data_IF_663588408046
#
_entry.id   IF_663588408046
#
_cell.length_a   1.000
_cell.length_b   1.000
_cell.length_c   1.000
_cell.angle_alpha   90.00
_cell.angle_beta   90.00
_cell.angle_gamma   90.00
#
_symmetry.space_group_name_H-M   'P 1'
#
loop_
_entity.id
_entity.type
_entity.pdbx_description
1 polymer ?
#
# COMPACT_ATOMS: atom_id res chain seq x y z
N UNK A 1 -1.15 -10.81 -4.66
CA UNK A 1 0.22 -11.27 -5.08
C UNK A 1 1.36 -10.24 -4.57
N UNK A 2 1.75 -10.52 -3.87
CA UNK A 2 3.74 -9.49 -3.60
C UNK A 2 4.75 -10.27 -4.58
N UNK A 3 4.70 -8.84 -5.29
CA UNK A 3 6.13 -8.84 -7.13
C UNK A 3 7.13 -8.38 -6.33
N UNK A 4 8.25 -9.10 -6.50
CA UNK A 4 9.88 -8.64 -6.29
C UNK A 4 10.10 -8.83 -7.47
N UNK A 5 11.24 -7.79 -7.55
CA UNK A 5 12.20 -7.34 -8.37
C UNK A 5 13.59 -7.09 -8.00
N UNK A 6 14.48 -8.11 -8.61
CA UNK A 6 15.59 -8.43 -8.44
C UNK A 6 16.51 -7.75 -9.21
N UNK A 7 16.84 -6.38 -9.15
CA UNK A 7 18.10 -5.67 -10.46
C UNK A 7 19.53 -5.87 -9.73
N UNK A 8 19.98 -6.48 -10.10
CA UNK A 8 21.49 -6.84 -9.82
C UNK A 8 22.33 -7.47 -11.22
N UNK A 9 23.41 -6.80 -11.41
CA UNK A 9 24.16 -7.26 -12.32
C UNK A 9 25.39 -8.09 -12.29
N UNK A 10 25.61 -8.65 -11.04
CA UNK A 10 26.58 -9.68 -10.69
C UNK A 10 25.68 -11.22 -10.94
N UNK A 11 25.52 -12.13 -11.31
CA UNK A 11 24.72 -13.39 -11.67
C UNK A 11 24.34 -14.22 -10.43
N UNK A 12 25.76 -14.46 -9.82
CA UNK A 12 25.62 -14.92 -8.64
C UNK A 12 25.06 -14.70 -7.28
N UNK A 13 25.21 -13.43 -7.73
CA UNK A 13 24.50 -12.39 -6.14
C UNK A 13 22.98 -12.48 -6.61
N UNK A 14 22.10 -12.25 -7.26
CA UNK A 14 21.43 -11.67 -8.17
C UNK A 14 20.51 -13.34 -7.58
N UNK A 15 21.00 -14.56 -8.46
CA UNK A 15 20.53 -15.80 -8.00
C UNK A 15 20.15 -16.08 -6.42
N UNK A 16 21.12 -15.58 -5.38
CA UNK A 16 21.49 -15.75 -4.16
C UNK A 16 20.30 -14.94 -3.56
N UNK A 17 20.02 -13.65 -4.00
CA UNK A 17 19.06 -12.75 -3.30
C UNK A 17 17.68 -12.81 -4.09
N UNK A 18 17.67 -13.56 -5.18
CA UNK A 18 16.30 -14.01 -5.75
C UNK A 18 16.04 -15.46 -4.74
N UNK A 19 16.74 -16.15 -4.13
CA UNK A 19 16.07 -17.28 -3.66
C UNK A 19 15.92 -16.77 -1.76
N UNK A 20 17.06 -16.09 -1.81
CA UNK A 20 16.34 -15.43 -0.16
C UNK A 20 15.32 -14.61 0.29
N UNK A 21 14.74 -13.53 -1.58
CA UNK A 21 13.37 -13.17 -1.15
C UNK A 21 12.30 -14.08 -1.39
N UNK A 22 12.33 -15.05 -2.12
CA UNK A 22 11.44 -16.29 -2.12
C UNK A 22 11.17 -17.12 -0.63
N UNK A 23 12.55 -17.47 -0.30
CA UNK A 23 12.50 -18.22 0.73
C UNK A 23 11.88 -17.34 2.09
N UNK A 24 12.16 -16.28 2.26
CA UNK A 24 11.86 -15.23 3.23
C UNK A 24 10.10 -15.00 3.17
N UNK A 25 9.50 -14.74 2.02
CA UNK A 25 7.94 -14.61 1.90
C UNK A 25 7.57 -15.89 1.68
N UNK A 26 7.94 -17.20 1.56
CA UNK A 26 7.03 -18.58 1.31
C UNK A 26 7.44 -18.59 3.36
N UNK A 27 7.94 -18.30 4.38
CA UNK A 27 8.01 -18.43 5.66
C UNK A 27 7.15 -17.74 6.40
N UNK A 28 6.71 -15.99 5.14
CA UNK A 28 5.76 -15.33 6.03
C UNK A 28 4.79 -15.59 5.47
N UNK A 29 4.45 -16.37 4.33
CA UNK A 29 2.81 -17.08 3.99
C UNK A 29 2.54 -16.03 3.24
N UNK A 30 3.43 -15.28 2.26
CA UNK A 30 3.01 -14.16 1.38
C UNK A 30 3.17 -15.21 -0.30
N UNK A 31 1.55 -15.01 -0.53
CA UNK A 31 1.75 -15.22 -2.05
C UNK A 31 2.69 -14.32 -3.11
N UNK A 32 3.83 -14.72 -3.35
CA UNK A 32 4.73 -13.79 -4.21
C UNK A 32 4.93 -14.64 -5.35
N UNK A 33 5.57 -13.14 -5.95
CA UNK A 33 6.66 -14.12 -7.29
C UNK A 33 8.18 -12.99 -7.05
N UNK A 34 8.91 -13.27 -7.55
CA UNK A 34 10.58 -12.92 -7.78
C UNK A 34 11.04 -13.40 -8.92
N UNK A 35 11.21 -11.63 -9.38
CA UNK A 35 11.96 -11.60 -10.57
C UNK A 35 13.02 -10.99 -10.85
N UNK A 36 14.37 -11.81 -11.79
CA UNK A 36 15.47 -11.62 -12.13
C UNK A 36 15.54 -10.66 -12.90
N UNK A 37 16.55 -9.03 -12.41
CA UNK A 37 16.76 -8.22 -13.56
C UNK A 37 18.52 -8.04 -14.03
N UNK A 38 18.73 -8.21 -15.11
CA UNK A 38 20.53 -8.04 -15.24
C UNK A 38 20.95 -6.82 -15.08
N UNK A 39 20.08 -6.10 -15.30
CA UNK A 39 20.44 -4.64 -16.08
C UNK A 39 19.13 -3.44 -15.27
N UNK A 40 19.68 -2.21 -14.94
CA UNK A 40 18.05 -0.96 -14.78
C UNK A 40 17.79 -1.23 -16.41
N UNK A 41 17.69 -1.14 -17.49
CA UNK A 41 17.54 -1.13 -18.81
C UNK A 41 16.41 -2.10 -18.60
N UNK A 42 16.82 -3.52 -18.38
CA UNK A 42 15.67 -4.67 -18.05
C UNK A 42 14.49 -4.41 -17.17
N UNK A 43 14.93 -3.64 -16.28
CA UNK A 43 13.99 -3.66 -15.44
C UNK A 43 13.06 -2.57 -15.72
N UNK A 44 13.61 -1.17 -16.58
CA UNK A 44 12.73 -0.37 -17.18
C UNK A 44 12.36 -1.12 -18.35
N UNK A 45 11.91 -2.14 -19.12
CA UNK A 45 11.47 -2.23 -20.22
C UNK A 45 10.82 -2.85 -19.91
N UNK A 46 10.72 -3.52 -18.57
CA UNK A 46 9.56 -4.49 -18.26
C UNK A 46 8.72 -3.50 -17.15
N UNK A 47 8.60 -2.41 -16.74
CA UNK A 47 8.12 -1.28 -16.62
C UNK A 47 6.73 -0.64 -17.99
N UNK A 48 7.99 -0.57 -18.83
CA UNK A 48 6.95 -0.16 -19.91
C UNK A 48 6.82 -0.82 -20.54
N UNK A 49 6.17 -1.84 -20.33
CA UNK A 49 5.82 -3.27 -20.85
C UNK A 49 4.61 -3.67 -20.08
N UNK A 50 4.20 -2.48 -19.22
CA UNK A 50 2.89 -2.65 -17.90
C UNK A 50 3.38 -4.00 -17.23
N UNK A 51 4.65 -4.11 -16.44
CA UNK A 51 5.08 -4.84 -15.12
C UNK A 51 4.57 -4.19 -14.06
N UNK A 52 4.29 -4.45 -13.00
CA UNK A 52 4.09 -3.43 -11.58
C UNK A 52 4.99 -4.83 -10.78
N UNK A 53 5.51 -3.94 -9.44
CA UNK A 53 6.16 -4.84 -8.47
C UNK A 53 5.53 -4.21 -7.64
N UNK A 54 5.62 -4.82 -6.32
CA UNK A 54 5.24 -4.38 -4.91
C UNK A 54 6.53 -3.80 -4.46
N UNK A 55 8.01 -4.23 -4.38
CA UNK A 55 9.43 -4.54 -3.86
C UNK A 55 10.03 -4.05 -4.94
N UNK A 56 11.22 -3.05 -5.30
CA UNK A 56 12.32 -3.60 -5.85
C UNK A 56 13.60 -3.43 -5.15
N UNK A 57 14.25 -4.62 -5.19
CA UNK A 57 15.93 -4.73 -4.49
C UNK A 57 16.63 -4.01 -5.81
N UNK A 58 17.33 -3.47 -5.11
CA UNK A 58 18.20 -2.28 -6.52
C UNK A 58 19.41 -2.54 -6.43
N UNK A 59 20.83 -2.94 -6.72
CA UNK A 59 21.52 -2.43 -6.50
C UNK A 59 22.04 -0.99 -6.97
N UNK A 60 22.66 -0.37 -6.38
CA UNK A 60 23.18 1.15 -6.88
C UNK A 60 24.08 1.27 -8.27
N UNK A 61 25.27 0.39 -7.93
CA UNK A 61 26.23 0.69 -8.59
C UNK A 61 25.95 -1.03 -10.10
N UNK A 62 25.72 -0.59 -11.17
CA UNK A 62 25.76 -1.83 -12.29
C UNK A 62 26.23 -1.14 -13.37
N UNK A 63 26.76 -1.73 -14.55
CA UNK A 63 27.45 -1.37 -15.92
C UNK A 63 25.91 -0.62 -16.31
N UNK A 64 26.67 0.13 -17.09
CA UNK A 64 25.50 1.06 -17.57
C UNK A 64 24.35 2.16 -16.90
N UNK A 65 23.13 2.19 -16.78
CA UNK A 65 22.14 3.06 -15.82
C UNK A 65 22.29 2.22 -14.52
N UNK A 66 22.64 3.18 -13.74
CA UNK A 66 22.80 3.17 -12.35
C UNK A 66 21.19 2.98 -11.94
N UNK A 67 21.03 1.62 -10.37
CA UNK A 67 19.67 1.82 -10.03
C UNK A 67 19.31 3.11 -9.11
N UNK A 68 20.34 3.71 -8.82
CA UNK A 68 19.84 5.24 -8.02
C UNK A 68 19.19 5.97 -9.39
N UNK A 69 19.70 6.27 -10.60
CA UNK A 69 18.78 6.87 -11.67
C UNK A 69 18.14 5.96 -11.56
N UNK A 70 17.87 4.61 -12.20
CA UNK A 70 16.25 4.57 -11.99
C UNK A 70 15.40 4.67 -11.33
N UNK A 71 15.68 4.89 -10.29
CA UNK A 71 14.75 4.97 -9.06
C UNK A 71 14.66 6.13 -8.80
N UNK A 72 15.51 7.31 -9.60
CA UNK A 72 14.37 8.50 -9.46
C UNK A 72 14.17 8.92 -10.34
N UNK A 73 14.10 8.86 -11.78
CA UNK A 73 13.18 8.75 -12.83
C UNK A 73 11.94 8.04 -12.44
N UNK A 74 11.79 6.47 -11.67
CA UNK A 74 10.21 6.17 -11.32
C UNK A 74 9.72 7.26 -10.32
N UNK A 75 10.70 7.84 -9.49
CA UNK A 75 9.55 9.32 -8.29
C UNK A 75 9.45 10.24 -8.94
N UNK A 76 10.02 9.99 -10.46
CA UNK A 76 9.57 11.61 -11.53
C UNK A 76 8.34 11.01 -12.27
N UNK A 77 8.57 9.97 -12.04
CA UNK A 77 6.69 9.85 -13.00
C UNK A 77 5.74 8.98 -11.98
N UNK A 78 5.78 9.58 -10.77
CA UNK A 78 4.97 9.13 -9.45
C UNK A 78 4.83 8.12 -9.08
N UNK A 79 5.83 7.09 -9.39
CA UNK A 79 5.54 5.74 -9.25
C UNK A 79 6.52 5.51 -7.75
N UNK A 80 5.23 5.12 -7.26
CA UNK A 80 5.15 4.58 -5.37
C UNK A 80 5.82 3.23 -4.72
N UNK A 81 6.81 2.43 -6.03
CA UNK A 81 6.90 0.71 -5.88
C UNK A 81 7.92 1.39 -4.92
N UNK A 82 8.05 0.42 -3.47
CA UNK A 82 9.12 0.22 -2.63
C UNK A 82 9.89 0.09 -3.03
N UNK A 83 11.02 0.84 -2.41
CA UNK A 83 13.04 0.12 -3.04
C UNK A 83 13.32 0.00 -1.93
N UNK A 84 14.45 -0.79 -2.15
CA UNK A 84 15.44 -1.41 -1.48
C UNK A 84 16.50 -1.37 -2.30
N UNK A 85 17.79 -0.64 -1.66
CA UNK A 85 18.75 -0.43 -2.31
C UNK A 85 19.85 -1.36 -1.60
N UNK A 86 20.76 -1.91 -2.14
CA UNK A 86 21.68 -2.95 -2.48
C UNK A 86 23.04 -2.51 -2.50
N UNK A 87 24.19 -2.43 -2.28
CA UNK A 87 24.74 -1.83 -2.47
C UNK A 87 26.39 -1.85 -1.78
N UNK A 88 27.57 -2.01 -2.06
CA UNK A 88 28.78 -2.01 -1.95
C UNK A 88 29.26 -0.90 -1.19
N UNK A 89 29.04 0.24 -1.50
CA UNK A 89 29.00 1.88 -0.95
C UNK A 89 28.49 2.23 -0.37
N UNK A 90 28.62 3.20 0.70
CA UNK A 90 28.17 3.92 1.48
C UNK A 90 28.29 5.71 0.67
N UNK A 91 28.44 6.01 -0.11
CA UNK A 91 28.73 7.06 -0.67
C UNK A 91 27.10 7.78 -0.78
N UNK A 92 26.48 6.69 -1.23
CA UNK A 92 24.78 7.22 -2.20
C UNK A 92 24.02 7.15 -1.12
N UNK A 93 24.17 7.50 -0.07
CA UNK A 93 23.47 7.26 1.35
C UNK A 93 22.63 8.75 1.57
N UNK A 94 23.55 10.03 1.12
CA UNK A 94 23.16 11.36 0.82
C UNK A 94 22.00 11.70 -0.24
N UNK A 95 22.28 10.77 -1.27
CA UNK A 95 21.51 11.07 -2.45
C UNK A 95 19.97 10.28 -2.56
N UNK A 96 19.85 9.47 -1.65
CA UNK A 96 18.61 8.99 -1.00
C UNK A 96 17.44 9.57 -1.03
N UNK A 97 17.68 10.45 -0.39
CA UNK A 97 16.62 11.38 0.17
C UNK A 97 15.38 11.51 -0.65
N UNK A 98 16.11 11.97 -1.81
CA UNK A 98 14.70 12.00 -3.17
C UNK A 98 14.12 10.84 -3.78
N UNK A 99 14.26 9.88 -3.33
CA UNK A 99 13.43 8.41 -3.98
C UNK A 99 12.78 8.10 -2.65
N UNK A 100 13.39 7.87 -1.77
CA UNK A 100 12.56 7.70 -0.48
C UNK A 100 12.96 5.89 -0.29
N UNK A 101 13.80 5.43 -0.38
CA UNK A 101 14.16 4.11 -0.17
C UNK A 101 13.36 3.35 1.56
N UNK A 102 12.88 2.27 0.90
CA UNK A 102 12.65 1.74 2.54
C UNK A 102 13.82 1.79 3.06
N UNK A 103 14.98 1.20 2.75
CA UNK A 103 16.38 1.28 3.20
C UNK A 103 17.51 0.56 2.64
N UNK A 104 18.45 0.69 2.66
CA UNK A 104 20.11 0.21 2.38
C UNK A 104 20.38 -1.11 3.56
N UNK A 105 20.83 -2.16 2.49
CA UNK A 105 22.07 -3.07 2.37
C UNK A 105 22.92 -2.89 2.16
N UNK A 106 24.08 -3.34 2.92
CA UNK A 106 25.22 -3.45 2.46
C UNK A 106 25.52 -4.67 2.32
N UNK A 107 26.49 -4.70 1.03
CA UNK A 107 27.15 -6.07 0.77
C UNK A 107 28.24 -6.66 1.54
N UNK A 108 28.60 -7.90 2.18
CA UNK A 108 27.28 -8.79 1.98
C UNK A 108 26.15 -8.66 2.46
N UNK A 109 25.17 -8.69 2.13
CA UNK A 109 23.54 -8.62 2.60
C UNK A 109 23.45 -9.35 3.22
N UNK A 110 23.60 -9.29 4.83
CA UNK A 110 22.50 -10.55 5.88
C UNK A 110 21.17 -11.07 5.48
N UNK A 111 21.07 -12.52 5.89
CA UNK A 111 19.62 -12.94 5.81
C UNK A 111 18.85 -12.04 6.21
N UNK A 112 19.10 -11.73 7.47
CA UNK A 112 18.29 -11.13 8.91
C UNK A 112 18.14 -9.47 8.42
N UNK A 113 18.96 -8.89 8.00
CA UNK A 113 18.98 -7.62 7.23
C UNK A 113 17.73 -7.46 6.36
N UNK A 114 17.93 -8.28 5.77
CA UNK A 114 16.82 -8.75 4.08
C UNK A 114 15.61 -9.18 4.52
N UNK A 115 15.19 -9.75 5.38
CA UNK A 115 13.98 -10.05 6.13
C UNK A 115 13.68 -8.80 6.94
N UNK A 116 14.36 -8.22 7.54
CA UNK A 116 14.13 -7.17 8.23
C UNK A 116 13.60 -5.92 7.23
N UNK A 117 13.48 -6.16 6.17
CA UNK A 117 13.79 -4.82 5.34
C UNK A 117 12.24 -5.38 4.54
N UNK A 118 12.10 -6.73 4.27
CA UNK A 118 10.80 -7.22 3.68
C UNK A 118 9.79 -7.28 5.00
N UNK A 119 9.98 -7.28 5.72
CA UNK A 119 9.13 -7.71 7.01
C UNK A 119 8.51 -6.03 7.04
N UNK A 120 9.15 -4.96 7.24
CA UNK A 120 9.31 -3.30 7.03
C UNK A 120 8.55 -3.17 6.07
N UNK A 121 8.50 -3.59 4.86
CA UNK A 121 8.37 -3.12 3.97
C UNK A 121 6.41 -3.66 3.54
N UNK A 122 6.47 -4.93 4.01
CA UNK A 122 5.29 -5.50 3.89
C UNK A 122 3.93 -4.73 4.75
N UNK A 123 4.77 -4.35 6.21
CA UNK A 123 4.16 -3.56 7.21
C UNK A 123 3.33 -2.43 6.86
N UNK A 124 4.44 -1.63 6.38
CA UNK A 124 4.04 -0.35 5.61
C UNK A 124 3.12 0.01 4.81
N UNK A 125 3.00 -1.13 4.09
CA UNK A 125 2.69 -0.34 2.68
C UNK A 125 2.04 -1.78 2.23
N UNK A 126 2.21 -3.17 2.69
CA UNK A 126 1.83 -3.97 1.85
C UNK A 126 1.17 -4.82 2.92
N UNK A 127 0.64 -4.81 4.42
CA UNK A 127 -0.47 -5.61 4.86
C UNK A 127 -1.49 -4.61 5.10
N UNK A 128 -2.81 -5.56 4.78
CA UNK A 128 -4.05 -5.43 5.14
C UNK A 128 -4.33 -4.09 6.32
N UNK A 129 -4.24 -2.89 6.33
CA UNK A 129 -4.64 -2.10 7.54
C UNK A 129 -6.08 -2.90 8.22
N UNK A 130 -5.95 -3.14 9.44
CA UNK A 130 -7.57 -3.79 10.13
C UNK A 130 -7.74 -2.87 11.10
N UNK A 131 -9.00 -2.59 10.84
CA UNK A 131 -9.91 -1.96 11.57
C UNK A 131 -10.15 -3.22 13.11
N UNK A 132 -9.82 -3.07 14.31
CA UNK A 132 -9.71 -3.81 15.52
C UNK A 132 -10.80 -2.82 16.70
N UNK A 133 -12.17 -3.20 16.62
CA UNK A 133 -13.26 -2.63 17.96
C UNK A 133 -13.88 -3.88 18.49
N UNK A 134 -14.24 -3.36 19.69
CA UNK A 134 -15.16 -4.95 20.85
C UNK A 134 -16.48 -4.14 20.89
N UNK A 135 -17.19 -4.53 20.65
CA UNK A 135 -19.08 -4.32 20.92
C UNK A 135 -19.68 -5.39 21.66
N UNK A 136 -20.59 -5.10 22.39
CA UNK A 136 -21.00 -6.00 23.27
C UNK A 136 -20.24 -7.50 23.55
N UNK A 137 -18.99 -7.33 23.96
CA UNK A 137 -18.29 -8.71 24.13
C UNK A 137 -17.19 -9.51 22.66
N UNK A 138 -18.28 -9.36 22.06
CA UNK A 138 -17.50 -9.60 20.62
C UNK A 138 -16.37 -8.52 20.19
N UNK A 139 -15.12 -9.25 19.76
CA UNK A 139 -13.91 -8.39 19.16
C UNK A 139 -14.13 -8.95 17.42
N UNK A 140 -14.38 -7.57 16.64
CA UNK A 140 -14.36 -7.81 15.28
C UNK A 140 -13.21 -7.20 14.72
N UNK A 141 -12.04 -7.78 13.77
CA UNK A 141 -11.36 -7.82 12.89
C UNK A 141 -11.44 -7.80 11.46
N UNK A 142 -11.27 -6.38 10.73
CA UNK A 142 -12.11 -6.52 9.54
C UNK A 142 -10.87 -5.74 8.84
N UNK A 143 -10.26 -6.11 7.46
CA UNK A 143 -9.39 -5.57 6.48
C UNK A 143 -9.69 -4.01 6.39
N UNK A 144 -9.38 -3.07 5.99
CA UNK A 144 -9.81 -1.62 5.76
C UNK A 144 -10.66 -1.55 4.27
N UNK A 145 -9.66 -2.78 3.69
CA UNK A 145 -10.00 -2.73 2.60
C UNK A 145 -11.41 -3.53 2.29
N UNK A 146 -11.84 -3.91 2.78
CA UNK A 146 -13.22 -5.35 2.73
C UNK A 146 -14.18 -3.82 2.85
N UNK A 147 -14.14 -2.90 3.70
CA UNK A 147 -14.95 -1.76 4.37
C UNK A 147 -16.01 -0.91 3.45
N UNK A 148 -16.50 -0.77 2.58
CA UNK A 148 -17.17 -0.01 1.55
C UNK A 148 -17.82 1.47 2.72
N UNK A 149 -18.68 1.32 3.14
CA UNK A 149 -19.16 2.40 3.97
C UNK A 149 -19.82 1.83 5.70
N UNK A 150 -20.07 2.33 6.02
CA UNK A 150 -20.89 2.34 7.41
C UNK A 150 -21.97 2.86 7.26
N UNK A 151 -23.05 2.57 7.82
CA UNK A 151 -24.71 2.93 7.35
C UNK A 151 -25.25 3.09 8.80
N UNK A 152 -26.15 3.90 9.43
CA UNK A 152 -26.82 4.17 10.83
C UNK A 152 -27.94 3.41 10.18
N UNK A 153 -28.47 2.35 10.76
CA UNK A 153 -29.35 1.58 11.21
C UNK A 153 -29.76 0.82 12.97
N UNK A 154 -31.11 1.03 13.04
CA UNK A 154 -31.39 0.01 14.21
C UNK A 154 -30.97 0.25 15.54
N UNK A 155 -30.58 1.79 15.45
CA UNK A 155 -29.79 1.98 16.75
C UNK A 155 -28.25 1.51 16.80
N UNK A 156 -27.95 1.17 16.05
CA UNK A 156 -26.68 0.45 15.36
C UNK A 156 -26.02 1.34 14.15
N UNK A 157 -25.22 0.27 13.68
CA UNK A 157 -24.21 0.46 12.20
C UNK A 157 -24.33 -0.82 11.69
N UNK A 158 -24.65 -0.66 10.01
CA UNK A 158 -24.16 -2.17 9.10
C UNK A 158 -23.20 -1.48 8.33
N UNK A 159 -22.00 -2.57 8.78
CA UNK A 159 -20.84 -2.55 7.69
C UNK A 159 -21.23 -2.62 6.10
N UNK A 160 -21.19 -1.97 5.78
CA UNK A 160 -21.25 -3.19 4.57
C UNK A 160 -19.58 -3.19 3.69
N UNK A 161 -19.44 -4.23 3.74
CA UNK A 161 -18.01 -4.83 3.05
C UNK A 161 -18.33 -5.70 1.47
N UNK A 162 -16.83 -5.97 1.36
CA UNK A 162 -17.12 -6.72 -0.03
C UNK A 162 -17.31 -8.40 0.04
N UNK A 163 -17.62 -8.77 1.58
CA UNK A 163 -17.94 -9.96 1.32
C UNK A 163 -19.88 -10.06 1.67
N UNK A 164 -20.64 -9.42 2.05
CA UNK A 164 -21.60 -8.90 2.91
C UNK A 164 -21.64 -7.75 3.54
N UNK A 165 -22.75 -7.67 4.16
CA UNK A 165 -23.72 -6.96 5.03
C UNK A 165 -23.05 -7.44 6.66
N UNK A 166 -22.92 -6.42 7.62
CA UNK A 166 -22.49 -6.86 8.77
C UNK A 166 -23.47 -5.75 9.76
N UNK A 167 -24.10 -6.11 10.57
CA UNK A 167 -24.58 -5.16 11.55
C UNK A 167 -24.17 -5.72 13.29
N UNK A 168 -23.48 -4.02 13.20
CA UNK A 168 -23.09 -4.03 14.65
C UNK A 168 -23.79 -3.43 15.74
N UNK A 169 -24.24 -3.91 16.81
CA UNK A 169 -24.83 -2.76 17.75
C UNK A 169 -23.59 -1.59 18.48
N UNK A 170 -23.66 -0.61 17.70
CA UNK A 170 -23.07 0.52 17.92
C UNK A 170 -23.13 1.82 16.91
N UNK A 171 -23.95 3.00 17.62
CA UNK A 171 -24.05 3.81 16.69
C UNK A 171 -22.71 4.41 16.02
N UNK A 172 -23.39 5.13 14.91
CA UNK A 172 -22.58 5.12 14.11
C UNK A 172 -21.46 6.81 14.54
N UNK A 173 -21.70 7.55 15.27
CA UNK A 173 -20.81 8.61 15.70
C UNK A 173 -19.89 7.25 16.54
N UNK A 174 -20.09 6.61 17.71
CA UNK A 174 -18.73 5.74 17.91
C UNK A 174 -18.61 4.98 17.05
N UNK A 175 -18.75 4.59 15.76
CA UNK A 175 -18.06 3.63 14.70
C UNK A 175 -16.88 4.80 13.87
N UNK A 176 -17.17 5.87 13.86
CA UNK A 176 -16.65 6.56 13.57
C UNK A 176 -15.31 6.98 14.42
N UNK A 177 -15.18 6.41 15.43
CA UNK A 177 -13.71 6.74 16.08
C UNK A 177 -12.99 5.82 16.04
N UNK A 178 -13.75 4.33 15.81
CA UNK A 178 -12.91 3.05 15.08
C UNK A 178 -12.26 3.34 13.71
N UNK A 179 -13.14 3.98 13.15
CA UNK A 179 -12.67 3.88 11.77
C UNK A 179 -11.56 4.76 11.00
N UNK A 180 -10.34 4.81 10.98
CA UNK A 180 -8.91 5.14 10.40
C UNK A 180 -9.87 6.72 9.65
N UNK A 181 -9.29 7.82 10.36
CA UNK A 181 -9.66 9.06 9.66
C UNK A 181 -8.98 9.62 8.40
N UNK A 182 -7.77 8.47 7.90
CA UNK A 182 -7.18 8.96 6.69
C UNK A 182 -7.92 8.13 5.34
N UNK A 183 -8.88 7.23 5.72
CA UNK A 183 -9.55 6.99 4.84
C UNK A 183 -11.05 6.68 4.94
N UNK A 184 -11.83 7.26 6.43
CA UNK A 184 -13.19 7.05 6.00
C UNK A 184 -13.28 8.49 6.67
N UNK A 185 -14.79 9.14 5.56
CA UNK A 185 -14.95 10.18 6.02
C UNK A 185 -16.55 10.08 6.29
N UNK A 186 -17.03 10.79 7.07
CA UNK A 186 -18.44 11.37 7.42
C UNK A 186 -19.09 11.92 6.41
N UNK A 187 -19.64 10.92 5.39
CA UNK A 187 -20.58 11.99 4.50
C UNK A 187 -21.99 12.59 4.27
N UNK A 188 -22.70 11.61 5.55
CA UNK A 188 -24.04 12.24 5.88
C UNK A 188 -24.16 11.77 7.11
N UNK A 189 -25.24 11.87 7.84
CA UNK A 189 -25.70 12.27 8.92
C UNK A 189 -25.81 10.22 9.12
N UNK A 190 -26.49 9.73 8.04
CA UNK A 190 -26.43 8.52 7.85
C UNK A 190 -25.28 7.10 7.86
N UNK A 191 -24.35 7.94 6.71
CA UNK A 191 -23.03 7.39 6.15
C UNK A 191 -22.08 8.06 6.79
N UNK A 192 -20.82 6.93 6.22
CA UNK A 192 -19.14 7.01 6.75
C UNK A 192 -18.76 6.23 5.61
N UNK A 193 -18.57 7.00 4.25
CA UNK A 193 -17.74 5.94 3.74
C UNK A 193 -16.09 5.99 3.53
N UNK A 194 -15.75 4.54 2.89
CA UNK A 194 -14.03 4.42 2.32
C UNK A 194 -13.79 5.05 1.57
N UNK A 195 -12.98 6.29 1.46
CA UNK A 195 -12.30 6.74 0.55
C UNK A 195 -11.64 5.96 -0.68
N UNK A 196 -11.19 4.78 -0.04
CA UNK A 196 -10.43 4.05 -1.34
C UNK A 196 -11.29 3.25 -2.23
N UNK A 197 -12.93 3.13 -2.11
CA UNK A 197 -13.89 2.62 -2.61
C UNK A 197 -14.72 3.61 -3.27
N UNK A 198 -14.16 4.92 -3.77
CA UNK A 198 -15.18 5.80 -4.42
C UNK A 198 -14.50 5.39 -5.83
N UNK A 199 -15.27 5.14 -6.89
CA UNK A 199 -15.20 5.03 -8.62
C UNK A 199 -15.06 6.51 -8.83
N UNK A 200 -16.04 7.39 -7.98
CA UNK A 200 -16.81 8.88 -8.91
C UNK A 200 -17.31 9.88 -7.62
N UNK A 201 -17.13 10.82 -7.90
CA UNK A 201 -18.05 11.74 -7.09
C UNK A 201 -18.88 12.82 -8.35
N UNK A 202 -20.08 13.23 -8.34
CA UNK A 202 -20.60 13.58 -8.83
C UNK A 202 -22.10 15.08 -8.34
N UNK A 203 -21.62 16.42 -7.94
CA UNK A 203 -22.46 16.98 -7.49
C UNK A 203 -22.32 16.49 -5.90
N UNK A 204 -23.91 16.17 -5.20
CA UNK A 204 -24.11 15.58 -4.14
C UNK A 204 -23.73 14.26 -4.00
N UNK A 205 -23.43 13.14 -5.16
CA UNK A 205 -23.70 11.74 -5.03
C UNK A 205 -22.12 11.26 -4.68
N UNK A 206 -22.17 10.19 -4.28
CA UNK A 206 -20.80 9.39 -3.81
C UNK A 206 -20.72 8.26 -4.86
N UNK A 207 -20.20 7.96 -5.71
CA UNK A 207 -20.60 6.38 -6.48
C UNK A 207 -19.54 5.45 -5.93
N UNK A 208 -19.97 4.51 -5.54
CA UNK A 208 -18.92 2.98 -5.00
C UNK A 208 -18.53 1.73 -6.26
N UNK A 209 -17.47 1.10 -5.45
CA UNK A 209 -16.63 0.38 -6.81
C UNK A 209 -17.58 -1.01 -6.85
N UNK A 210 -18.46 -1.15 -5.87
CA UNK A 210 -19.69 -1.94 -6.05
C UNK A 210 -21.01 -1.41 -6.45
N UNK A 211 -21.10 -0.41 -6.96
CA UNK A 211 -22.41 0.34 -7.49
C UNK A 211 -22.95 1.08 -6.90
N UNK A 212 -23.12 1.13 -5.28
CA UNK A 212 -23.85 1.91 -4.42
C UNK A 212 -23.32 3.37 -4.80
N UNK A 213 -24.51 3.98 -4.43
CA UNK A 213 -24.13 5.15 -4.47
C UNK A 213 -24.46 6.10 -3.43
N UNK A 214 -24.06 7.05 -2.21
CA UNK A 214 -24.00 7.97 -1.28
C UNK A 214 -24.28 9.00 -1.39
N UNK A 215 -25.75 9.66 -0.92
CA UNK A 215 -26.04 10.97 -0.92
C UNK A 215 -24.64 11.66 0.51
N UNK A 216 -24.23 13.08 -0.59
CA UNK A 216 -23.55 13.78 0.21
C UNK A 216 -24.65 15.34 1.36
N UNK A 217 -24.62 14.72 2.63
CA UNK A 217 -25.30 16.24 3.37
C UNK A 217 -24.86 17.54 3.38
N UNK A 218 -25.59 18.51 3.09
CA UNK A 218 -25.06 19.97 2.90
C UNK A 218 -23.98 19.81 4.03
N UNK A 219 -24.19 19.90 5.03
CA UNK A 219 -23.24 19.70 6.07
C UNK A 219 -22.29 19.77 6.26
N UNK A 220 -22.08 18.11 5.53
CA UNK A 220 -20.63 16.99 5.80
C UNK A 220 -19.91 17.95 4.39
N UNK A 221 -20.83 18.72 3.13
CA UNK A 221 -20.03 18.89 1.59
C UNK A 221 -18.58 19.41 2.23
N UNK A 222 -18.36 20.21 3.31
CA UNK A 222 -16.68 20.72 2.88
C UNK A 222 -15.99 20.00 3.27
N UNK A 223 -16.22 19.34 4.99
CA UNK A 223 -15.53 18.34 5.02
C UNK A 223 -14.85 17.30 4.65
N UNK A 224 -15.93 16.53 3.82
CA UNK A 224 -15.78 15.94 2.95
C UNK A 224 -15.05 15.83 1.52
N UNK A 225 -15.04 17.06 1.12
CA UNK A 225 -14.33 17.94 -0.09
C UNK A 225 -12.30 17.63 0.33
N UNK A 226 -12.71 18.30 1.22
CA UNK A 226 -11.10 18.46 2.28
C UNK A 226 -10.54 17.34 2.51
N UNK A 227 -11.22 16.64 3.09
CA UNK A 227 -10.53 15.33 3.37
C UNK A 227 -10.31 14.37 2.12
N UNK A 228 -11.24 14.06 1.32
CA UNK A 228 -11.35 13.31 -0.32
C UNK A 228 -9.71 13.98 -1.05
N UNK A 229 -10.11 15.40 -0.77
CA UNK A 229 -8.92 16.33 -1.88
C UNK A 229 -7.43 15.83 -0.92
N UNK A 230 -7.29 15.96 0.50
CA UNK A 230 -6.25 15.20 1.04
C UNK A 230 -5.84 13.82 0.71
N UNK A 231 -6.56 13.23 0.83
CA UNK A 231 -6.82 11.61 0.58
C UNK A 231 -6.02 11.23 -0.85
N UNK A 232 -6.43 12.23 -2.01
CA UNK A 232 -5.81 11.65 -3.51
C UNK A 232 -4.55 12.36 -3.66
N UNK A 233 -4.33 13.49 -2.99
CA UNK A 233 -2.85 13.74 -2.91
C UNK A 233 -1.50 12.79 -2.11
N UNK A 234 -2.55 11.76 -1.45
CA UNK A 234 -1.45 10.55 -0.24
C UNK A 234 -1.15 9.92 -1.30
N UNK A 235 -2.63 9.36 -2.04
CA UNK A 235 -2.19 7.97 -2.72
C UNK A 235 -2.28 8.46 -4.16
#
# INVERSE_FOLDING_TARGET
MYRVAVCEDEKNLREDLCAQCAAILSELQVEHTVTPYSSAEELEAAFSAGAEFSLLCLDILMDGKTGMKLAQELRERDDRTSILFITGSTEFLKDGYSVRPIQYLLKPVSREDLEQAIKTDLRLYHQPRTVTFRVAGRTFVLPTEDILCAESRDHGSVLHTTHGEQFILCPLSQMQEYLPKDRFCRCHNSFIVNLFHIRRVSSRTIYLTDGRDLSIGRRYMEQFQDQFVRYLNQN
#
